data_IF_860356109996
#
_entry.id   IF_860356109996
#
_cell.length_a   1.000
_cell.length_b   1.000
_cell.length_c   1.000
_cell.angle_alpha   90.00
_cell.angle_beta   90.00
_cell.angle_gamma   90.00
#
_symmetry.space_group_name_H-M   'P 1'
#
loop_
_entity.id
_entity.type
_entity.pdbx_description
1 polymer ?
#
# COMPACT_ATOMS: atom_id res chain seq x y z
N UNK A 1 17.93 16.55 8.68
CA UNK A 1 17.28 16.26 8.95
C UNK A 1 16.45 17.02 8.50
N UNK A 2 16.63 16.41 7.74
CA UNK A 2 15.66 17.12 7.71
C UNK A 2 14.71 17.06 7.51
N UNK A 3 14.12 16.75 7.22
CA UNK A 3 13.22 16.80 7.02
C UNK A 3 12.10 16.56 8.05
N UNK A 4 12.18 16.99 9.02
CA UNK A 4 12.05 16.38 10.05
C UNK A 4 10.15 17.03 9.51
N UNK A 5 10.04 18.46 8.99
CA UNK A 5 8.74 18.87 9.22
C UNK A 5 8.74 18.09 8.43
N UNK A 6 8.67 17.64 7.76
CA UNK A 6 8.03 16.78 6.47
C UNK A 6 6.82 15.67 7.10
N UNK A 7 8.03 15.00 7.57
CA UNK A 7 7.15 13.75 8.86
C UNK A 7 6.23 14.11 10.30
N UNK A 8 6.36 15.99 10.32
CA UNK A 8 5.42 16.07 11.71
C UNK A 8 4.23 15.74 11.38
N UNK A 9 3.89 15.07 13.00
CA UNK A 9 2.33 14.59 12.80
C UNK A 9 2.17 13.00 11.92
N UNK A 10 3.23 12.69 11.45
CA UNK A 10 2.61 11.41 10.32
C UNK A 10 3.60 10.38 10.98
N UNK A 11 4.83 10.84 11.65
CA UNK A 11 6.22 10.05 11.69
C UNK A 11 6.82 9.70 10.66
N UNK A 12 7.58 8.82 10.95
CA UNK A 12 8.47 8.20 9.58
C UNK A 12 7.52 7.61 8.48
N UNK A 13 7.20 7.95 7.50
CA UNK A 13 6.54 6.99 6.29
C UNK A 13 7.51 5.98 5.64
N UNK A 14 7.35 4.79 5.47
CA UNK A 14 7.77 3.96 4.70
C UNK A 14 7.36 3.85 3.27
N UNK A 15 9.05 4.05 2.59
CA UNK A 15 8.49 4.21 1.15
C UNK A 15 8.99 2.62 0.61
N UNK A 16 8.47 2.92 -0.62
CA UNK A 16 9.09 1.09 -1.14
C UNK A 16 10.34 0.93 -0.90
N UNK A 17 10.63 -0.18 -1.11
CA UNK A 17 11.96 -0.28 -1.46
C UNK A 17 11.88 -1.45 -2.79
N UNK A 18 12.88 -1.84 -3.12
CA UNK A 18 13.30 -2.39 -4.40
C UNK A 18 12.24 -3.64 -4.84
N UNK A 19 11.64 -3.76 -5.55
CA UNK A 19 10.28 -5.14 -5.44
C UNK A 19 9.63 -4.42 -5.16
N UNK A 20 8.95 -4.10 -4.33
CA UNK A 20 7.69 -3.27 -3.30
C UNK A 20 7.41 -2.54 -4.51
N UNK A 21 5.90 -2.26 -4.24
CA UNK A 21 4.82 -1.36 -4.71
C UNK A 21 3.74 -0.94 -3.67
N UNK A 22 3.36 0.48 -4.37
CA UNK A 22 2.55 1.25 -3.76
C UNK A 22 1.02 0.32 -4.70
N UNK A 23 0.07 0.75 -3.74
CA UNK A 23 -1.46 0.07 -4.40
C UNK A 23 -2.22 0.92 -3.58
N UNK A 24 -3.38 0.58 -4.20
CA UNK A 24 -5.00 0.87 -3.43
C UNK A 24 -5.41 0.00 -3.84
N UNK A 25 -6.33 0.07 -2.53
CA UNK A 25 -7.54 -1.15 -2.49
C UNK A 25 -8.37 -0.94 -3.04
N UNK A 26 -8.69 -1.93 -3.89
CA UNK A 26 -10.26 -1.84 -4.79
C UNK A 26 -11.43 -2.21 -4.33
N UNK A 27 -11.06 -3.41 -3.84
CA UNK A 27 -12.50 -3.87 -3.24
C UNK A 27 -11.71 -5.18 -2.22
N UNK A 28 -13.10 -5.65 -1.22
CA UNK A 28 -12.12 -6.55 0.03
C UNK A 28 -13.25 -8.01 -0.48
N UNK A 29 -11.84 -9.34 -0.40
CA UNK A 29 -12.88 -10.65 -0.63
C UNK A 29 -12.58 -11.50 0.37
N UNK A 30 -12.65 -10.67 1.47
CA UNK A 30 -12.80 -11.77 2.49
C UNK A 30 -11.45 -12.61 3.08
N UNK A 31 -11.87 -13.25 4.28
CA UNK A 31 -10.47 -13.82 4.41
C UNK A 31 -8.54 -13.74 4.38
N UNK A 32 -9.08 -11.89 4.59
CA UNK A 32 -8.03 -11.42 4.41
C UNK A 32 -7.33 -11.47 2.99
N UNK A 33 -7.87 -11.42 1.68
CA UNK A 33 -7.55 -10.81 0.47
C UNK A 33 -7.96 -10.14 0.47
N UNK A 34 -7.29 -9.07 -0.83
CA UNK A 34 -7.81 -7.55 -1.23
C UNK A 34 -7.59 -7.98 -2.54
N UNK A 35 -8.21 -7.25 -3.29
CA UNK A 35 -8.16 -6.85 -4.67
C UNK A 35 -7.20 -5.41 -4.68
N UNK A 36 -6.21 -5.26 -5.38
CA UNK A 36 -5.31 -3.61 -5.17
C UNK A 36 -4.91 -3.43 -6.83
N UNK A 37 -4.97 -2.53 -6.92
CA UNK A 37 -4.57 -1.68 -8.54
C UNK A 37 -2.76 -1.43 -7.79
N UNK A 38 -1.83 -1.87 -8.55
CA UNK A 38 -0.41 -1.33 -7.66
C UNK A 38 0.33 -0.39 -8.50
N UNK A 39 1.02 0.26 -8.28
CA UNK A 39 2.30 1.44 -8.96
C UNK A 39 2.27 0.69 -10.60
N UNK A 40 2.73 -0.58 -10.68
CA UNK A 40 3.25 -0.99 -11.49
C UNK A 40 2.36 -1.30 -12.86
N UNK A 41 0.96 -0.65 -12.58
CA UNK A 41 -0.31 -0.79 -13.41
C UNK A 41 -0.66 -2.15 -13.60
N UNK A 42 -0.43 -2.97 -12.69
CA UNK A 42 -1.20 -4.47 -12.64
C UNK A 42 -2.02 -4.56 -11.36
N UNK A 43 -3.43 -4.95 -11.76
CA UNK A 43 -4.05 -5.52 -10.44
C UNK A 43 -3.71 -6.55 -9.54
N UNK A 44 -3.62 -6.73 -8.72
CA UNK A 44 -3.24 -8.30 -7.86
C UNK A 44 -3.89 -8.44 -6.59
N UNK A 45 -3.80 -9.95 -6.51
CA UNK A 45 -4.61 -10.46 -5.17
C UNK A 45 -3.48 -10.20 -4.46
N UNK A 46 -3.85 -9.20 -3.51
CA UNK A 46 -3.06 -9.14 -2.35
C UNK A 46 -3.84 -9.85 -1.00
N UNK A 47 -2.63 -11.14 -0.60
CA UNK A 47 -3.20 -11.44 1.50
C UNK A 47 -2.33 -10.37 2.03
N UNK A 48 -3.57 -10.30 3.46
CA UNK A 48 -3.00 -9.57 4.54
C UNK A 48 -2.10 -11.11 5.24
N UNK A 49 -0.87 -10.93 5.66
CA UNK A 49 -0.10 -12.26 6.81
C UNK A 49 -1.26 -12.26 7.68
N UNK A 50 -1.59 -13.55 8.00
CA UNK A 50 -1.98 -13.80 9.58
C UNK A 50 -1.76 -13.37 10.01
N UNK A 51 -0.67 -13.57 10.49
CA UNK A 51 0.40 -12.63 11.39
C UNK A 51 -0.28 -11.20 11.95
N UNK A 52 -0.57 -10.68 10.77
CA UNK A 52 -0.46 -8.88 10.59
C UNK A 52 -2.24 -8.93 10.72
N UNK A 53 -3.21 -9.15 10.23
CA UNK A 53 -4.76 -9.53 10.14
C UNK A 53 -5.59 -8.63 11.39
N UNK A 54 -5.03 -8.65 12.38
CA UNK A 54 -5.65 -8.02 13.69
C UNK A 54 -4.91 -6.48 13.52
N UNK A 55 -3.79 -6.42 12.98
CA UNK A 55 -3.50 -5.13 13.08
C UNK A 55 -3.88 -3.76 12.02
N UNK A 56 -4.44 -4.40 11.09
CA UNK A 56 -4.53 -4.44 9.54
C UNK A 56 -5.86 -3.92 9.84
N UNK A 57 -6.70 -2.70 9.54
CA UNK A 57 -7.76 -2.43 8.92
C UNK A 57 -8.07 -1.83 7.99
N UNK A 58 -7.88 -2.58 7.16
CA UNK A 58 -7.55 -1.82 5.79
C UNK A 58 -9.22 -2.07 5.10
N UNK A 59 -9.48 -0.69 4.45
CA UNK A 59 -10.98 -0.50 3.21
C UNK A 59 -10.69 -0.32 2.12
N UNK A 60 -11.45 -0.13 1.37
CA UNK A 60 -11.39 0.37 0.15
C UNK A 60 -10.93 1.60 0.42
N UNK A 61 -10.32 1.49 -0.81
CA UNK A 61 -9.80 3.12 -1.50
C UNK A 61 -8.42 3.14 -1.00
N UNK A 62 -7.98 2.58 0.64
CA UNK A 62 -6.66 3.35 1.03
C UNK A 62 -5.66 2.47 0.62
N UNK A 63 -4.63 3.48 1.18
CA UNK A 63 -3.27 3.10 0.26
C UNK A 63 -2.72 2.03 0.97
N UNK A 64 -2.13 0.85 0.29
CA UNK A 64 -1.01 -0.20 1.32
C UNK A 64 0.52 0.01 0.01
N UNK A 65 1.10 -0.55 0.98
CA UNK A 65 2.56 -1.10 0.91
C UNK A 65 2.52 -3.01 -0.02
N UNK A 66 2.56 -3.01 -1.03
CA UNK A 66 2.63 -4.43 -1.42
C UNK A 66 3.87 -5.40 -1.51
N UNK A 67 4.43 -6.34 -1.78
CA UNK A 67 5.32 -7.07 -2.14
C UNK A 67 4.60 -8.76 -2.70
N UNK A 68 5.99 -8.77 -4.64
CA UNK A 68 4.73 -9.80 -5.16
C UNK A 68 5.23 -10.84 -4.71
N UNK A 69 4.89 -11.93 -4.80
CA UNK A 69 5.31 -13.19 -4.66
C UNK A 69 6.42 -13.49 -5.72
N UNK A 70 7.14 -14.14 -5.01
CA UNK A 70 8.25 -14.87 -5.44
C UNK A 70 7.98 -15.84 -6.95
N UNK A 71 6.49 -16.36 -6.98
CA UNK A 71 6.25 -17.24 -8.15
C UNK A 71 4.64 -16.18 -8.00
N UNK A 72 4.11 -16.59 -9.35
CA UNK A 72 2.94 -15.27 -9.93
C UNK A 72 3.18 -13.89 -9.05
N UNK A 73 3.97 -13.54 -9.44
CA UNK A 73 3.72 -12.27 -8.78
C UNK A 73 3.62 -11.17 -9.63
N UNK A 74 3.32 -11.71 -10.69
CA UNK A 74 2.12 -11.13 -11.39
C UNK A 74 0.78 -10.58 -10.92
N UNK A 75 0.55 -11.59 -10.38
CA UNK A 75 -1.18 -11.64 -10.31
C UNK A 75 -1.32 -11.61 -8.46
N UNK A 76 -0.06 -12.03 -7.87
CA UNK A 76 -0.42 -12.02 -6.57
C UNK A 76 0.30 -11.26 -5.31
N UNK A 77 0.40 -11.19 -4.24
CA UNK A 77 1.49 -9.66 -3.62
C UNK A 77 0.91 -10.37 -1.77
N UNK A 78 1.94 -10.08 -1.25
CA UNK A 78 1.14 -9.64 0.37
C UNK A 78 1.35 -7.79 0.25
N UNK A 79 0.39 -8.15 1.41
CA UNK A 79 0.16 -6.53 2.16
C UNK A 79 1.33 -6.44 3.13
N UNK A 80 2.10 -5.84 2.68
CA UNK A 80 3.04 -6.06 3.82
C UNK A 80 3.17 -4.40 5.06
N UNK A 81 2.63 -3.64 4.13
CA UNK A 81 2.03 -1.93 5.38
C UNK A 81 0.54 -1.49 4.49
N UNK A 82 0.20 -0.56 6.16
CA UNK A 82 -0.95 0.02 5.63
C UNK A 82 -1.13 1.42 5.90
N UNK A 83 -0.99 2.31 4.96
CA UNK A 83 -1.05 3.48 5.78
C UNK A 83 -1.86 4.22 6.23
N UNK A 84 -1.76 5.36 7.08
CA UNK A 84 -2.93 5.95 7.58
C UNK A 84 -2.98 7.41 6.79
N UNK A 85 -4.06 8.20 7.15
CA UNK A 85 -4.70 9.30 6.52
C UNK A 85 -3.64 10.15 5.93
N UNK A 86 -3.00 10.32 7.19
CA UNK A 86 -1.94 11.55 7.21
C UNK A 86 -0.47 11.01 6.36
N UNK A 87 -0.60 9.60 6.21
CA UNK A 87 0.72 8.91 5.85
C UNK A 87 0.46 9.01 4.32
N UNK A 88 -0.95 8.39 3.64
CA UNK A 88 -1.49 8.97 2.30
C UNK A 88 -1.54 10.43 1.81
N UNK A 89 -1.51 11.15 2.69
CA UNK A 89 -1.47 13.12 1.99
C UNK A 89 -0.08 13.05 2.03
N UNK A 90 1.05 12.37 2.64
CA UNK A 90 2.31 12.77 2.74
C UNK A 90 2.80 12.51 1.26
N UNK A 91 2.54 10.52 1.04
CA UNK A 91 3.24 9.82 0.31
C UNK A 91 2.51 10.96 -1.05
N UNK A 92 1.34 10.95 -1.09
CA UNK A 92 0.77 12.00 -2.65
C UNK A 92 1.30 13.63 -2.61
N UNK A 93 1.43 14.50 -1.45
CA UNK A 93 2.37 15.28 -1.77
C UNK A 93 3.73 15.18 -2.57
N UNK A 94 4.57 13.77 -1.84
CA UNK A 94 5.64 13.69 -2.75
C UNK A 94 6.09 13.11 -3.83
N UNK A 95 4.22 12.57 -4.64
CA UNK A 95 4.57 12.37 -5.61
C UNK A 95 4.77 10.84 -5.81
N UNK A 96 4.67 10.39 -4.82
CA UNK A 96 4.57 8.79 -4.42
C UNK A 96 3.61 7.96 -5.40
N UNK A 97 2.06 8.53 -5.17
CA UNK A 97 1.18 8.11 -5.83
C UNK A 97 0.70 8.52 -7.34
N UNK A 98 1.87 9.44 -8.09
CA UNK A 98 0.89 9.61 -9.53
C UNK A 98 0.62 8.75 -10.00
N UNK A 99 1.32 7.29 -9.99
CA UNK A 99 0.67 6.06 -10.98
C UNK A 99 -0.93 5.63 -10.33
N UNK A 100 -0.97 6.44 -9.02
CA UNK A 100 -2.21 5.77 -8.66
C UNK A 100 -3.42 6.56 -8.57
N UNK A 101 -3.38 8.10 -9.48
CA UNK A 101 -4.34 8.97 -9.22
C UNK A 101 -5.86 8.27 -9.14
N UNK A 102 -5.63 7.94 -10.38
CA UNK A 102 -7.38 7.65 -11.12
C UNK A 102 -8.07 6.90 -10.03
N UNK A 103 -7.32 6.43 -9.06
CA UNK A 103 -7.99 5.41 -7.93
C UNK A 103 -8.19 6.16 -6.48
N UNK A 104 -7.80 7.56 -6.37
CA UNK A 104 -7.78 8.36 -5.45
C UNK A 104 -8.96 9.59 -5.21
#
# INVERSE_FOLDING_TARGET
MANDNDDEGVGRVRTPSKGEHLAVVLNKMGYGRLRVYCSDGRERMGRIPGSKRRRMWIDEDDVVLIEPWDIQGDEKCDIIWHYSNAQKDWLENKGFLDELKEFL
#
